data_IF_813215805529
#
_entry.id   IF_813215805529
#
_cell.length_a   1.000
_cell.length_b   1.000
_cell.length_c   1.000
_cell.angle_alpha   90.00
_cell.angle_beta   90.00
_cell.angle_gamma   90.00
#
_symmetry.space_group_name_H-M   'P 1'
#
loop_
_entity.id
_entity.type
_entity.pdbx_description
1 polymer ?
#
# COMPACT_ATOMS: atom_id res chain seq x y z
N UNK A 1 -41.11 3.56 -3.28
CA UNK A 1 -40.37 4.55 -2.27
C UNK A 1 -39.91 4.16 -0.84
N UNK A 2 -40.57 2.65 -0.18
CA UNK A 2 -40.21 2.61 0.73
C UNK A 2 -38.83 1.88 1.53
N UNK A 3 -38.21 1.37 0.52
CA UNK A 3 -36.94 0.20 0.50
C UNK A 3 -35.76 1.20 0.50
N UNK A 4 -35.50 2.15 -0.10
CA UNK A 4 -34.66 3.23 0.22
C UNK A 4 -34.57 4.00 1.46
N UNK A 5 -35.45 3.99 1.73
CA UNK A 5 -35.61 4.87 3.16
C UNK A 5 -34.80 3.87 4.72
N UNK A 6 -34.76 2.66 4.46
CA UNK A 6 -34.92 1.94 5.87
C UNK A 6 -33.48 2.06 6.02
N UNK A 7 -32.59 1.77 5.00
CA UNK A 7 -30.90 2.44 5.43
C UNK A 7 -30.88 3.79 5.60
N UNK A 8 -31.28 4.44 5.32
CA UNK A 8 -31.43 6.02 5.87
C UNK A 8 -32.00 6.60 7.15
N UNK A 9 -33.17 5.61 7.40
CA UNK A 9 -33.58 5.40 8.92
C UNK A 9 -32.77 4.99 10.13
N UNK A 10 -32.00 3.62 9.28
CA UNK A 10 -30.99 3.21 10.70
C UNK A 10 -30.05 3.92 10.78
N UNK A 11 -29.26 4.85 9.54
CA UNK A 11 -28.24 5.74 9.51
C UNK A 11 -28.22 6.81 11.06
N UNK A 12 -30.07 6.87 11.60
CA UNK A 12 -30.65 8.06 12.20
C UNK A 12 -30.77 7.37 13.63
N UNK A 13 -30.96 6.46 13.54
CA UNK A 13 -31.09 5.25 14.55
C UNK A 13 -30.45 4.59 15.59
N UNK A 14 -29.36 4.57 15.20
CA UNK A 14 -28.36 3.73 15.67
C UNK A 14 -27.50 4.49 16.12
N UNK A 15 -26.76 4.78 17.41
CA UNK A 15 -25.63 5.37 17.87
C UNK A 15 -24.51 5.20 16.97
N UNK A 16 -23.80 5.91 16.42
CA UNK A 16 -22.42 6.03 15.63
C UNK A 16 -21.42 6.61 16.43
N UNK A 17 -20.29 5.05 17.15
CA UNK A 17 -19.14 5.76 17.34
C UNK A 17 -18.40 5.04 16.77
N UNK A 18 -17.30 5.70 16.44
CA UNK A 18 -16.40 5.70 15.39
C UNK A 18 -15.43 4.79 16.35
N UNK A 19 -15.56 3.52 16.10
CA UNK A 19 -14.09 2.71 16.72
C UNK A 19 -12.86 2.47 15.24
N UNK A 20 -11.84 1.97 16.06
CA UNK A 20 -11.20 1.22 15.71
C UNK A 20 -11.12 -0.57 14.94
N UNK A 21 -11.16 -0.55 13.87
CA UNK A 21 -10.96 -1.83 12.48
C UNK A 21 -10.11 -1.75 12.04
N UNK A 22 -9.32 -3.22 12.60
CA UNK A 22 -8.04 -3.56 12.00
C UNK A 22 -8.47 -3.96 10.78
N UNK A 23 -7.66 -4.06 9.73
CA UNK A 23 -7.75 -4.87 8.32
C UNK A 23 -6.72 -5.24 8.12
N UNK A 24 -6.04 -6.32 6.98
CA UNK A 24 -5.19 -6.90 6.52
C UNK A 24 -5.81 -7.43 5.44
N UNK A 25 -4.64 -6.99 3.99
CA UNK A 25 -5.00 -7.21 2.58
C UNK A 25 -3.88 -7.99 2.39
N UNK A 26 -4.27 -9.05 1.19
CA UNK A 26 -2.43 -9.75 0.85
C UNK A 26 -2.80 -9.84 -1.04
N UNK A 27 -1.94 -9.72 -1.29
CA UNK A 27 -1.78 -10.24 -3.35
C UNK A 27 -0.51 -10.91 -2.96
N UNK A 28 -0.38 -11.60 -4.04
CA UNK A 28 0.61 -12.53 -4.44
C UNK A 28 0.71 -12.58 -6.09
N UNK A 29 2.15 -12.89 -6.61
CA UNK A 29 2.45 -13.04 -7.94
C UNK A 29 3.73 -13.30 -7.87
N UNK A 30 3.73 -14.30 -9.41
CA UNK A 30 5.34 -15.27 -9.36
C UNK A 30 6.05 -13.98 -10.65
N UNK A 31 6.75 -13.85 -9.97
CA UNK A 31 8.37 -12.62 -11.00
C UNK A 31 9.17 -14.42 -10.95
N UNK A 32 9.42 -14.50 -13.10
CA UNK A 32 10.67 -14.86 -13.34
C UNK A 32 11.43 -14.25 -13.27
N UNK A 33 12.16 -14.09 -12.08
CA UNK A 33 13.52 -13.78 -11.42
C UNK A 33 14.21 -14.55 -10.45
N UNK A 34 15.13 -14.88 -10.05
CA UNK A 34 15.76 -15.13 -8.66
C UNK A 34 15.25 -14.12 -7.66
N UNK A 35 15.38 -15.09 -6.56
CA UNK A 35 15.15 -14.36 -5.33
C UNK A 35 15.63 -12.95 -4.92
N UNK A 36 16.99 -13.12 -5.00
CA UNK A 36 17.74 -12.41 -4.54
C UNK A 36 17.97 -11.11 -5.61
N UNK A 37 17.32 -11.18 -6.76
CA UNK A 37 16.88 -10.10 -7.42
C UNK A 37 15.77 -9.65 -7.42
N UNK A 38 14.56 -10.32 -7.15
CA UNK A 38 13.63 -9.39 -6.04
C UNK A 38 13.79 -8.96 -5.20
N UNK A 39 14.26 -9.60 -4.61
CA UNK A 39 14.86 -8.84 -2.95
C UNK A 39 15.41 -7.24 -3.21
N UNK A 40 16.45 -7.59 -4.44
CA UNK A 40 17.56 -6.47 -4.71
C UNK A 40 16.47 -5.09 -5.01
N UNK A 41 15.25 -5.62 -6.52
CA UNK A 41 14.51 -4.88 -6.70
C UNK A 41 13.52 -4.05 -6.01
N UNK A 42 13.23 -5.12 -4.73
CA UNK A 42 12.26 -4.53 -3.93
C UNK A 42 12.99 -3.32 -3.00
N UNK A 43 14.04 -3.43 -2.59
CA UNK A 43 14.93 -2.16 -1.96
C UNK A 43 15.18 -1.08 -2.62
N UNK A 44 15.53 -1.61 -3.92
CA UNK A 44 15.69 -0.06 -4.60
C UNK A 44 15.20 -0.17 -6.10
N UNK A 45 14.00 0.54 -6.60
CA UNK A 45 13.52 0.94 -7.74
C UNK A 45 13.08 2.21 -7.60
N UNK A 46 13.74 2.82 -8.61
CA UNK A 46 13.92 4.03 -8.93
C UNK A 46 13.90 4.30 -10.53
N UNK A 47 12.78 5.59 -10.79
CA UNK A 47 12.53 5.95 -12.44
C UNK A 47 11.21 5.33 -12.98
N UNK A 48 10.68 4.99 -12.07
CA UNK A 48 9.19 3.74 -12.33
C UNK A 48 8.89 4.73 -13.43
N UNK A 49 8.89 3.78 -15.14
CA UNK A 49 8.05 4.52 -16.49
C UNK A 49 6.36 4.41 -15.85
N UNK A 50 5.76 5.17 -16.82
CA UNK A 50 3.96 4.70 -16.99
C UNK A 50 4.25 4.15 -17.78
N UNK A 51 4.63 3.05 -18.47
CA UNK A 51 4.45 1.94 -18.94
C UNK A 51 5.26 0.77 -18.34
N UNK A 52 5.31 0.75 -17.51
CA UNK A 52 5.85 -0.44 -15.89
C UNK A 52 4.85 -0.02 -15.24
N UNK A 53 3.74 0.31 -15.14
CA UNK A 53 2.94 0.57 -14.22
C UNK A 53 0.98 -0.09 -15.04
N UNK A 54 0.86 -0.81 -14.47
CA UNK A 54 -0.55 -1.63 -15.47
C UNK A 54 -1.60 -0.55 -14.64
N UNK A 55 -2.68 -0.33 -15.97
CA UNK A 55 -4.12 0.20 -15.54
C UNK A 55 -4.51 -0.38 -14.61
N UNK A 56 -5.33 0.93 -13.48
CA UNK A 56 -5.72 0.38 -11.90
C UNK A 56 -7.11 1.33 -12.31
N UNK A 57 -7.95 1.13 -11.45
CA UNK A 57 -9.46 2.27 -11.63
C UNK A 57 -8.83 3.29 -10.31
N UNK A 58 -8.03 3.11 -9.24
CA UNK A 58 -7.66 3.88 -8.32
C UNK A 58 -6.63 5.30 -9.04
N UNK A 59 -6.37 5.18 -10.18
CA UNK A 59 -5.77 6.22 -10.87
C UNK A 59 -6.65 7.13 -11.54
N UNK A 60 -8.25 6.64 -11.78
CA UNK A 60 -9.41 7.57 -12.27
C UNK A 60 -10.03 8.01 -10.62
N UNK A 61 -9.90 7.22 -9.81
CA UNK A 61 -10.35 8.20 -8.71
C UNK A 61 -9.42 8.84 -7.48
N UNK A 62 -8.52 8.85 -8.16
CA UNK A 62 -7.32 10.34 -8.05
C UNK A 62 -6.21 9.81 -7.07
N UNK A 63 -5.98 8.37 -7.40
CA UNK A 63 -4.20 7.95 -6.25
C UNK A 63 -3.52 8.39 -7.17
N UNK A 64 -2.36 9.05 -6.86
CA UNK A 64 -0.95 8.75 -7.21
C UNK A 64 0.09 8.00 -7.87
N UNK A 65 0.57 7.63 -8.81
CA UNK A 65 1.40 6.35 -9.41
C UNK A 65 2.56 6.55 -8.54
N UNK A 66 2.80 5.36 -8.67
CA UNK A 66 4.37 5.36 -7.80
C UNK A 66 5.52 5.53 -8.46
N UNK A 67 6.83 6.52 -8.10
CA UNK A 67 7.70 6.78 -8.65
C UNK A 67 9.34 6.20 -8.38
N UNK A 68 9.31 6.38 -6.92
CA UNK A 68 10.56 5.64 -7.09
C UNK A 68 10.25 5.19 -5.22
N UNK A 69 11.10 4.02 -4.91
CA UNK A 69 11.63 3.35 -3.34
C UNK A 69 12.97 2.79 -3.29
N UNK A 70 13.72 3.65 -2.31
CA UNK A 70 15.49 3.17 -2.35
C UNK A 70 15.09 3.24 -0.72
N UNK A 71 16.13 2.12 -0.29
CA UNK A 71 16.50 1.56 0.85
C UNK A 71 17.68 2.13 1.16
N UNK A 72 17.70 2.82 2.33
CA UNK A 72 19.30 3.56 2.81
C UNK A 72 19.62 3.41 4.05
N UNK A 73 20.63 3.15 4.49
CA UNK A 73 21.48 2.85 5.20
C UNK A 73 21.26 4.40 6.78
N UNK A 74 20.60 4.22 7.41
CA UNK A 74 20.74 5.89 8.19
C UNK A 74 21.04 5.50 9.72
N UNK A 75 22.05 6.23 10.59
CA UNK A 75 21.83 6.22 12.25
C UNK A 75 20.33 5.61 13.01
N UNK A 76 19.26 6.02 12.13
CA UNK A 76 18.51 5.53 12.76
C UNK A 76 17.94 3.90 12.36
N UNK A 77 18.81 3.27 11.70
CA UNK A 77 18.59 1.79 10.85
C UNK A 77 18.13 1.87 9.18
N UNK A 78 17.44 0.83 8.70
CA UNK A 78 17.36 0.89 7.49
C UNK A 78 15.89 1.98 7.31
N UNK A 79 16.12 3.09 6.66
CA UNK A 79 14.86 3.70 6.51
C UNK A 79 14.85 3.31 4.90
N UNK A 80 13.54 3.42 3.88
CA UNK A 80 12.98 3.12 2.57
C UNK A 80 12.60 4.78 2.58
N UNK A 81 13.10 5.56 1.36
CA UNK A 81 12.43 6.87 1.06
C UNK A 81 11.56 6.53 -0.15
N UNK A 82 10.05 7.19 -0.11
CA UNK A 82 9.25 6.24 -1.13
C UNK A 82 8.76 7.80 -1.61
N UNK A 83 8.72 7.86 -2.90
CA UNK A 83 7.96 8.91 -3.80
C UNK A 83 6.92 8.63 -4.91
N UNK A 84 6.09 9.23 -4.93
CA UNK A 84 4.66 9.00 -5.61
C UNK A 84 4.75 10.45 -6.36
N UNK A 85 3.89 10.05 -7.41
CA UNK A 85 3.26 11.98 -8.06
C UNK A 85 2.80 12.65 -7.48
N UNK A 86 2.13 13.86 -8.21
CA UNK A 86 2.16 15.07 -7.19
C UNK A 86 2.69 15.23 -5.96
N UNK A 87 4.03 15.11 -5.53
CA UNK A 87 4.99 15.24 -4.56
C UNK A 87 4.65 14.80 -3.35
N UNK A 88 4.10 13.75 -3.08
CA UNK A 88 3.98 12.64 -2.18
C UNK A 88 4.82 11.98 -1.60
N UNK A 89 5.44 12.20 -0.71
CA UNK A 89 6.11 11.32 -0.72
C UNK A 89 6.13 11.02 0.82
N UNK A 90 6.95 9.61 1.14
CA UNK A 90 7.00 9.30 3.12
C UNK A 90 8.17 8.43 3.17
N UNK A 91 8.61 8.04 4.69
CA UNK A 91 9.44 7.11 4.77
C UNK A 91 9.02 5.92 5.23
N UNK A 92 9.62 4.48 4.99
CA UNK A 92 9.02 3.24 5.48
C UNK A 92 10.71 2.70 6.47
N UNK A 93 10.28 2.87 7.90
CA UNK A 93 10.71 2.41 8.64
C UNK A 93 11.18 0.80 8.75
N UNK A 94 12.52 0.39 8.69
CA UNK A 94 12.46 -1.16 8.06
C UNK A 94 12.58 -1.88 9.93
N UNK A 95 11.42 -2.53 10.08
CA UNK A 95 11.73 -3.33 11.38
C UNK A 95 11.63 -4.70 11.40
N UNK A 96 12.15 -5.00 9.82
CA UNK A 96 12.65 -6.05 10.34
C UNK A 96 12.90 -6.62 8.34
N UNK A 97 14.43 -6.78 8.06
CA UNK A 97 14.67 -8.25 7.11
C UNK A 97 15.52 -9.13 6.99
N UNK A 98 15.49 -9.82 6.65
CA UNK A 98 16.16 -11.34 6.57
C UNK A 98 16.24 -11.60 4.71
N UNK A 99 16.74 -11.29 4.48
CA UNK A 99 17.42 -11.33 2.98
C UNK A 99 17.83 -12.62 2.87
N UNK A 100 16.90 -13.46 1.33
CA UNK A 100 16.27 -12.54 0.85
C UNK A 100 14.69 -12.75 0.53
N UNK A 101 14.23 -13.25 2.21
CA UNK A 101 12.91 -13.99 2.39
C UNK A 101 11.94 -12.79 2.48
N UNK A 102 12.59 -12.02 3.56
CA UNK A 102 11.66 -10.96 4.34
C UNK A 102 12.01 -10.05 4.46
N UNK A 103 10.95 -8.78 4.15
CA UNK A 103 11.63 -7.14 4.34
C UNK A 103 10.03 -6.74 4.62
N UNK A 104 10.04 -6.33 6.01
CA UNK A 104 8.89 -5.45 7.02
C UNK A 104 9.36 -4.10 7.52
N UNK A 105 7.85 -3.10 7.25
CA UNK A 105 8.61 -1.79 7.29
C UNK A 105 6.99 -1.34 8.74
N UNK A 106 7.37 -0.43 8.65
CA UNK A 106 6.12 0.69 9.43
C UNK A 106 6.10 2.07 8.44
N UNK A 107 5.05 3.07 8.80
CA UNK A 107 5.19 4.29 8.35
C UNK A 107 5.51 5.36 8.87
N UNK A 108 6.07 6.15 8.07
CA UNK A 108 6.69 7.61 9.12
C UNK A 108 6.48 8.68 8.43
N UNK A 109 5.57 9.32 8.51
CA UNK A 109 4.70 10.76 7.73
C UNK A 109 5.04 11.85 8.59
N UNK A 110 5.31 12.84 7.73
CA UNK A 110 5.54 14.63 8.22
C UNK A 110 3.95 15.06 7.71
N UNK A 111 4.35 16.25 7.95
CA UNK A 111 3.68 17.56 7.75
C UNK A 111 3.34 17.70 6.14
N UNK A 112 4.33 17.40 5.82
CA UNK A 112 4.73 17.41 3.98
C UNK A 112 4.19 16.16 3.26
N UNK A 113 4.29 15.13 3.48
CA UNK A 113 4.17 14.04 3.22
C UNK A 113 3.02 13.67 2.21
N UNK A 114 1.76 14.38 2.09
CA UNK A 114 0.89 14.40 1.33
C UNK A 114 0.65 15.92 1.03
N UNK A 115 0.97 16.47 0.01
CA UNK A 115 0.42 18.07 -0.50
C UNK A 115 -0.76 18.40 -0.76
N UNK A 116 -1.34 19.52 -0.42
CA UNK A 116 -2.46 19.73 -0.03
C UNK A 116 -3.42 19.66 -1.57
N UNK A 117 -4.23 18.90 -2.07
CA UNK A 117 -4.31 18.06 -2.88
C UNK A 117 -3.97 16.98 -3.41
N UNK A 118 -3.33 16.53 -3.16
CA UNK A 118 -2.37 14.67 -3.22
C UNK A 118 -3.71 13.89 -3.10
N UNK A 119 -4.14 13.74 -2.32
CA UNK A 119 -4.98 12.72 -2.08
C UNK A 119 -6.33 13.26 -1.46
N UNK A 120 -7.63 12.97 -1.11
CA UNK A 120 -8.43 13.44 -0.19
C UNK A 120 -8.48 13.69 0.99
N UNK A 121 -8.91 14.28 1.77
CA UNK A 121 -8.39 14.42 3.43
C UNK A 121 -8.89 13.12 4.02
N UNK A 122 -9.96 12.68 3.88
CA UNK A 122 -10.97 11.59 4.13
C UNK A 122 -9.76 10.06 3.96
N UNK A 123 -9.14 10.04 3.05
CA UNK A 123 -8.42 9.08 2.58
C UNK A 123 -6.93 9.15 3.23
N UNK A 124 -6.43 10.40 3.59
CA UNK A 124 -5.23 10.97 4.12
C UNK A 124 -4.58 9.71 5.11
N UNK A 125 -3.33 9.38 4.89
CA UNK A 125 -2.67 7.99 5.55
C UNK A 125 -1.97 8.70 6.48
N UNK A 126 -2.13 7.84 7.67
CA UNK A 126 -1.90 8.44 9.03
C UNK A 126 -2.65 9.28 9.75
N UNK A 127 -3.88 9.44 9.10
CA UNK A 127 -5.15 10.42 9.54
C UNK A 127 -5.87 9.83 10.52
N UNK A 128 -6.56 10.48 10.98
CA UNK A 128 -7.72 10.47 12.09
C UNK A 128 -8.88 9.05 11.33
N UNK A 129 -9.14 9.04 9.93
CA UNK A 129 -9.99 7.69 9.74
C UNK A 129 -9.03 6.89 9.04
N UNK A 130 -8.14 6.77 8.26
CA UNK A 130 -7.21 5.80 7.82
C UNK A 130 -6.15 5.83 8.09
N UNK A 131 -5.26 4.99 8.29
CA UNK A 131 -3.94 4.89 8.26
C UNK A 131 -3.35 3.11 8.22
N UNK A 132 -1.74 3.25 7.38
CA UNK A 132 -1.20 1.84 7.45
C UNK A 132 -0.69 1.69 8.25
N UNK A 133 -0.21 0.31 8.76
CA UNK A 133 0.20 0.17 9.95
C UNK A 133 1.68 -0.48 9.87
N UNK A 134 1.35 -1.72 9.22
CA UNK A 134 2.87 -2.16 8.57
C UNK A 134 2.51 -3.07 7.14
N UNK A 135 3.37 -3.38 6.48
CA UNK A 135 3.70 -3.79 5.41
C UNK A 135 4.98 -4.79 5.77
N UNK A 136 4.53 -5.89 4.89
CA UNK A 136 5.47 -7.07 4.62
C UNK A 136 5.48 -7.67 3.35
N UNK A 137 6.89 -7.97 2.70
CA UNK A 137 6.76 -8.52 1.20
C UNK A 137 7.88 -9.36 2.05
N UNK A 138 7.03 -10.68 1.75
CA UNK A 138 7.50 -12.13 2.09
C UNK A 138 7.95 -12.65 0.47
N UNK A 139 8.98 -13.44 0.37
CA UNK A 139 9.41 -14.17 -1.11
C UNK A 139 9.57 -15.39 -0.76
N UNK A 140 8.94 -16.14 -1.81
CA UNK A 140 9.22 -17.95 -1.70
C UNK A 140 9.82 -18.22 -2.92
N UNK A 141 11.39 -18.71 -3.05
CA UNK A 141 11.57 -19.49 -4.47
C UNK A 141 10.68 -20.77 -4.53
N UNK A 142 10.10 -20.53 -5.82
CA UNK A 142 9.47 -21.46 -6.99
C UNK A 142 10.78 -22.24 -7.63
N UNK A 143 11.65 -21.65 -7.83
CA UNK A 143 12.66 -22.72 -8.76
C UNK A 143 13.85 -21.57 -8.59
N UNK A 144 14.88 -21.66 -9.02
CA UNK A 144 15.92 -21.36 -9.42
C UNK A 144 15.85 -19.59 -9.26
N UNK A 145 14.56 -19.90 -11.09
CA UNK A 145 14.54 -18.46 -11.24
C UNK A 145 13.12 -17.80 -11.21
N UNK A 146 12.31 -18.41 -10.28
CA UNK A 146 11.10 -18.21 -9.75
C UNK A 146 11.02 -17.65 -8.48
N UNK A 147 10.24 -16.76 -8.68
CA UNK A 147 9.85 -16.27 -7.02
C UNK A 147 8.78 -15.70 -7.00
N UNK A 148 7.78 -16.55 -5.56
CA UNK A 148 6.14 -16.11 -5.26
C UNK A 148 6.83 -14.88 -4.87
N UNK A 149 6.62 -13.11 -4.93
CA UNK A 149 6.49 -12.62 -4.53
C UNK A 149 4.76 -12.14 -3.54
N UNK A 150 5.24 -11.89 -2.22
CA UNK A 150 3.48 -11.94 -1.58
C UNK A 150 3.77 -10.29 -0.78
N UNK A 151 2.92 -9.41 -1.06
CA UNK A 151 2.83 -8.15 -0.49
C UNK A 151 1.53 -8.51 0.65
N UNK A 152 1.58 -7.93 1.97
CA UNK A 152 0.76 -8.24 3.16
C UNK A 152 0.91 -6.47 3.63
N UNK A 153 -0.59 -6.57 3.75
CA UNK A 153 -0.56 -4.44 4.64
C UNK A 153 -1.61 -4.90 5.50
N UNK A 154 -1.37 -4.58 6.82
CA UNK A 154 -2.16 -4.30 7.89
C UNK A 154 -2.57 -2.85 7.73
N UNK A 155 -3.44 -2.61 8.03
CA UNK A 155 -4.40 -1.32 7.91
C UNK A 155 -5.09 -0.88 9.09
N UNK A 156 -5.39 0.42 9.42
CA UNK A 156 -6.78 0.88 10.58
C UNK A 156 -7.44 1.60 10.05
N UNK A 157 -9.03 1.28 10.25
CA UNK A 157 -10.07 2.28 9.81
C UNK A 157 -10.91 2.44 11.23
N UNK A 158 -11.15 3.75 11.13
CA UNK A 158 -11.92 4.80 12.18
C UNK A 158 -12.99 5.57 11.75
N UNK A 159 -13.92 4.60 11.72
CA UNK A 159 -15.08 5.65 10.91
C UNK A 159 -16.38 4.89 11.85
N UNK A 160 -17.60 6.09 11.60
CA UNK A 160 -19.07 5.25 12.28
C UNK A 160 -19.54 4.06 11.07
N UNK A 161 -19.13 4.04 9.96
CA UNK A 161 -19.49 3.00 9.04
C UNK A 161 -18.27 2.48 8.54
N UNK A 162 -17.54 1.76 9.83
CA UNK A 162 -16.52 0.66 9.12
C UNK A 162 -16.80 -0.36 8.48
N UNK A 163 -18.18 -1.37 8.69
CA UNK A 163 -19.04 -2.15 7.62
C UNK A 163 -19.33 -1.78 5.92
N UNK A 164 -19.33 -0.43 6.11
CA UNK A 164 -19.15 0.11 4.59
C UNK A 164 -17.96 0.72 4.21
N UNK A 165 -17.27 1.31 4.98
CA UNK A 165 -15.62 1.20 4.43
C UNK A 165 -14.75 0.40 3.90
N UNK A 166 -14.86 -0.63 5.01
CA UNK A 166 -14.02 -1.44 5.03
C UNK A 166 -13.61 -2.50 2.95
N UNK A 167 -14.98 -2.74 2.59
CA UNK A 167 -14.61 -3.01 1.67
C UNK A 167 -13.83 -2.43 0.48
N UNK A 168 -14.40 -0.89 0.57
CA UNK A 168 -13.59 0.10 -0.15
C UNK A 168 -12.03 0.37 0.63
N UNK A 169 -12.05 -0.15 1.64
CA UNK A 169 -10.08 0.24 1.47
C UNK A 169 -9.76 -0.95 1.20
N UNK A 170 -10.22 -1.98 1.59
CA UNK A 170 -9.54 -3.56 1.14
C UNK A 170 -9.17 -3.51 -0.09
N UNK A 171 -10.40 -3.02 -1.44
CA UNK A 171 -10.49 -3.33 -2.75
C UNK A 171 -9.24 -1.84 -3.40
N UNK A 172 -9.08 -1.31 -2.44
CA UNK A 172 -8.25 0.12 -3.19
C UNK A 172 -6.56 -0.43 -2.77
N UNK A 173 -6.51 -0.93 -1.41
CA UNK A 173 -5.34 -1.68 -0.74
C UNK A 173 -5.22 -2.86 -2.03
N UNK A 174 -5.53 -3.29 -2.17
CA UNK A 174 -5.46 -4.22 -3.38
C UNK A 174 -5.05 -4.05 -4.82
N UNK A 175 -5.85 -3.34 -4.67
CA UNK A 175 -5.58 -2.50 -6.02
C UNK A 175 -4.07 -1.96 -6.39
N UNK A 176 -3.71 -1.34 -5.37
CA UNK A 176 -2.18 -0.52 -5.61
C UNK A 176 -1.16 -1.67 -4.90
N UNK A 177 -1.61 -2.75 -4.34
CA UNK A 177 -0.69 -3.79 -4.39
C UNK A 177 -1.04 -4.70 -5.85
N UNK A 178 -1.70 -4.84 -6.31
CA UNK A 178 -1.40 -5.11 -7.86
C UNK A 178 -0.45 -4.51 -8.42
N UNK A 179 -0.81 -3.13 -8.71
CA UNK A 179 0.15 -2.25 -9.44
C UNK A 179 1.32 -2.05 -8.92
N UNK A 180 1.53 -2.05 -7.67
CA UNK A 180 3.23 -2.28 -6.88
C UNK A 180 3.63 -3.68 -7.49
N UNK A 181 2.85 -4.58 -7.22
CA UNK A 181 3.75 -6.05 -7.41
C UNK A 181 3.96 -5.85 -9.01
N UNK A 182 3.35 -5.38 -9.58
CA UNK A 182 3.38 -5.78 -11.51
C UNK A 182 4.32 -4.83 -12.16
N UNK A 183 4.49 -3.77 -11.34
CA UNK A 183 6.29 -3.08 -11.62
C UNK A 183 6.89 -3.51 -11.43
N UNK A 184 7.42 -4.49 -10.18
CA UNK A 184 8.70 -5.15 -10.20
C UNK A 184 8.48 -6.37 -10.69
N UNK A 185 7.41 -7.14 -11.40
CA UNK A 185 7.73 -8.15 -12.25
C UNK A 185 7.91 -7.68 -13.94
N UNK A 186 7.22 -6.11 -14.16
CA UNK A 186 7.42 -6.15 -15.32
C UNK A 186 8.85 -5.07 -15.54
N UNK A 187 9.72 -4.71 -14.20
CA UNK A 187 11.08 -4.67 -14.52
C UNK A 187 11.76 -5.89 -14.58
N UNK A 188 11.92 -7.22 -13.89
CA UNK A 188 12.82 -7.99 -14.05
C UNK A 188 12.47 -9.37 -14.97
N UNK A 189 11.45 -9.50 -15.49
CA UNK A 189 10.93 -10.02 -17.05
C UNK A 189 11.49 -9.77 -18.23
N UNK A 190 12.38 -8.55 -18.40
CA UNK A 190 12.39 -7.83 -19.70
C UNK A 190 13.37 -8.84 -20.68
#
# INVERSE_FOLDING_TARGET
YSLAMLPLLALLVIPHHAEDLSGTTKRELIIQAPQAEVFRAINNIQNIKDNEIIDSPIFTMGFPKPVSGMTENTENGLIRQIYWQRGVHFQEKVIHSTAPNLLSWTYVFDKNSFPKGSLDDHVEIGGQYFDLLTTDYRLEAVSPNQTKLILTIDYRLTTEINWYAKPWADYVLNEFSDVVLNVYKHRLEK
#
